data_IF_787633211386
#
_entry.id   IF_787633211386
#
_cell.length_a   1.000
_cell.length_b   1.000
_cell.length_c   1.000
_cell.angle_alpha   90.00
_cell.angle_beta   90.00
_cell.angle_gamma   90.00
#
_symmetry.space_group_name_H-M   'P 1'
#
loop_
_entity.id
_entity.type
_entity.pdbx_description
1 polymer ?
#
# COMPACT_ATOMS: atom_id res chain seq x y z
N UNK A 1 -25.24 -3.34 9.35
CA UNK A 1 -24.59 -2.64 7.90
C UNK A 1 -23.12 -2.46 8.19
N UNK A 2 -22.81 -3.63 8.80
CA UNK A 2 -20.74 -3.85 8.72
C UNK A 2 -20.27 -4.80 7.57
N UNK A 3 -21.44 -5.19 6.75
CA UNK A 3 -21.00 -5.77 5.63
C UNK A 3 -19.63 -5.71 5.17
N UNK A 4 -19.81 -4.12 4.55
CA UNK A 4 -18.33 -3.93 4.14
C UNK A 4 -17.14 -3.88 4.80
N UNK A 5 -17.10 -3.86 5.69
CA UNK A 5 -15.71 -3.72 6.63
C UNK A 5 -15.53 -5.35 7.15
N UNK A 6 -16.44 -6.07 7.07
CA UNK A 6 -16.39 -7.74 7.01
C UNK A 6 -15.72 -8.15 6.06
N UNK A 7 -16.02 -7.78 4.59
CA UNK A 7 -15.91 -8.34 3.34
C UNK A 7 -14.32 -7.45 3.04
N UNK A 8 -14.25 -6.50 3.63
CA UNK A 8 -12.81 -5.76 3.64
C UNK A 8 -12.11 -6.68 4.34
N UNK A 9 -11.96 -6.95 5.57
CA UNK A 9 -11.35 -7.97 6.22
C UNK A 9 -11.30 -9.27 5.84
N UNK A 10 -11.94 -9.85 5.43
CA UNK A 10 -11.97 -11.12 4.38
C UNK A 10 -10.65 -11.13 3.86
N UNK A 11 -10.68 -10.05 2.63
CA UNK A 11 -10.03 -9.86 1.29
C UNK A 11 -8.28 -9.85 2.29
N UNK A 12 -8.67 -9.24 3.21
CA UNK A 12 -6.90 -8.28 4.40
C UNK A 12 -6.46 -10.06 4.78
N UNK A 13 -7.61 -10.59 5.55
CA UNK A 13 -6.89 -11.67 5.78
C UNK A 13 -6.75 -13.61 4.69
N UNK A 14 -6.77 -12.66 3.44
CA UNK A 14 -7.04 -13.83 2.12
C UNK A 14 -5.50 -14.14 2.40
N UNK A 15 -5.06 -15.60 2.13
CA UNK A 15 -3.95 -15.86 2.24
C UNK A 15 -2.98 -15.49 1.03
N UNK A 16 -3.52 -15.32 0.00
CA UNK A 16 -3.27 -14.94 -1.48
C UNK A 16 -2.84 -13.63 -1.52
N UNK A 17 -4.21 -12.76 -0.96
CA UNK A 17 -3.18 -11.73 -0.75
C UNK A 17 -2.42 -10.90 0.26
N UNK A 18 -1.94 -11.89 1.08
CA UNK A 18 -1.38 -11.86 2.33
C UNK A 18 -0.17 -12.01 1.40
N UNK A 19 0.33 -12.97 0.62
CA UNK A 19 1.62 -13.30 -0.14
C UNK A 19 1.46 -12.71 -1.37
N UNK A 20 0.75 -12.08 -2.27
CA UNK A 20 0.87 -10.44 -2.58
C UNK A 20 1.59 -9.55 -2.30
N UNK A 21 0.93 -9.03 -1.40
CA UNK A 21 1.07 -7.67 -0.57
C UNK A 21 2.63 -7.97 -0.03
N UNK A 22 3.06 -8.97 0.43
CA UNK A 22 4.24 -9.54 0.85
C UNK A 22 5.33 -9.51 -0.22
N UNK A 23 5.00 -9.96 -1.29
CA UNK A 23 5.89 -9.93 -2.75
C UNK A 23 5.91 -8.40 -3.19
N UNK A 24 5.08 -7.68 -3.04
CA UNK A 24 4.60 -6.13 -3.46
C UNK A 24 5.47 -5.14 -2.72
N UNK A 25 5.60 -5.34 -1.50
CA UNK A 25 6.65 -4.88 -0.24
C UNK A 25 8.09 -5.52 -0.52
N UNK A 26 8.83 -6.04 -1.68
CA UNK A 26 10.53 -6.19 -1.52
C UNK A 26 11.39 -5.15 -0.86
N UNK A 27 12.19 -5.50 -0.11
CA UNK A 27 13.03 -4.68 0.37
C UNK A 27 13.39 -3.21 0.21
N UNK A 28 13.71 -3.54 -0.74
CA UNK A 28 13.97 -2.08 -1.68
C UNK A 28 13.56 -0.66 -1.65
N UNK A 29 11.82 -1.13 -1.64
CA UNK A 29 10.83 -0.14 -1.52
C UNK A 29 10.67 0.25 0.14
N UNK A 30 11.10 -0.92 1.17
CA UNK A 30 10.91 -0.52 2.30
C UNK A 30 11.15 0.71 2.81
N UNK A 31 12.60 1.24 2.41
CA UNK A 31 12.85 2.19 3.10
C UNK A 31 12.37 3.60 2.29
N UNK A 32 11.77 3.56 1.02
CA UNK A 32 11.11 4.71 0.79
C UNK A 32 9.87 4.68 0.94
N UNK A 33 9.02 3.42 1.80
CA UNK A 33 7.79 3.52 2.67
C UNK A 33 8.03 4.04 3.84
N UNK A 34 9.08 3.34 4.76
CA UNK A 34 9.63 4.02 5.83
C UNK A 34 9.40 6.00 5.73
N UNK A 35 9.80 6.49 4.86
CA UNK A 35 10.04 7.80 4.49
C UNK A 35 8.88 8.62 4.15
N UNK A 36 8.26 7.68 3.09
CA UNK A 36 6.23 8.49 2.89
C UNK A 36 5.78 8.56 4.58
N UNK A 37 5.91 7.69 5.23
CA UNK A 37 5.13 7.43 6.77
C UNK A 37 5.66 8.57 7.85
N UNK A 38 7.08 8.99 7.91
CA UNK A 38 7.45 10.34 8.53
C UNK A 38 7.00 11.72 7.39
N UNK A 39 6.80 11.33 6.44
CA UNK A 39 6.39 12.78 5.76
C UNK A 39 4.81 12.46 6.25
N UNK A 40 4.06 12.20 6.35
CA UNK A 40 2.74 12.18 6.65
C UNK A 40 2.35 12.42 7.44
N UNK A 41 3.37 11.98 8.97
CA UNK A 41 3.22 12.47 10.44
C UNK A 41 3.46 13.54 10.69
N UNK A 42 5.31 14.23 10.02
CA UNK A 42 5.36 15.48 10.08
C UNK A 42 4.51 16.77 9.22
N UNK A 43 3.57 15.89 8.45
CA UNK A 43 2.42 17.26 7.72
C UNK A 43 1.24 17.21 9.04
N UNK A 44 0.95 15.63 9.55
CA UNK A 44 0.06 15.77 10.62
C UNK A 44 0.39 17.05 11.73
N UNK A 45 1.81 16.14 12.32
CA UNK A 45 2.17 17.54 13.25
C UNK A 45 2.18 18.84 13.47
N UNK A 46 2.71 18.98 12.01
CA UNK A 46 2.25 20.81 11.83
C UNK A 46 0.99 21.20 11.54
N UNK A 47 0.32 20.50 11.36
CA UNK A 47 -1.10 20.70 11.60
C UNK A 47 -1.45 20.86 10.25
N UNK A 48 -0.88 20.70 8.95
CA UNK A 48 -0.60 20.94 7.12
C UNK A 48 -2.03 19.91 6.86
N UNK A 49 -3.61 19.87 6.83
CA UNK A 49 -3.95 18.70 6.34
C UNK A 49 -4.28 18.47 4.85
N UNK A 50 -3.36 19.41 4.14
CA UNK A 50 -3.12 19.51 2.80
C UNK A 50 -2.04 18.49 2.15
N UNK A 51 -0.62 19.16 3.18
CA UNK A 51 0.22 18.14 3.04
C UNK A 51 0.36 16.88 3.23
N UNK A 52 -0.21 16.56 4.84
CA UNK A 52 -0.75 15.40 5.10
C UNK A 52 -1.39 14.46 4.26
N UNK A 53 -2.73 14.68 3.52
CA UNK A 53 -3.47 14.47 2.28
C UNK A 53 -2.44 14.23 1.14
N UNK A 54 -1.86 14.50 1.01
CA UNK A 54 -0.73 15.10 -0.34
C UNK A 54 0.09 13.96 -0.23
N UNK A 55 0.81 13.60 0.92
CA UNK A 55 1.65 12.15 1.11
C UNK A 55 1.00 11.30 1.01
N UNK A 56 0.25 11.23 1.77
CA UNK A 56 -0.96 10.04 1.69
C UNK A 56 -1.48 9.18 0.64
N UNK A 57 -1.90 10.09 -0.38
CA UNK A 57 -1.72 10.28 -2.01
C UNK A 57 -0.87 9.36 -2.75
N UNK A 58 0.46 9.86 -2.22
CA UNK A 58 1.27 9.74 -2.89
C UNK A 58 1.90 8.00 -2.57
N UNK A 59 1.71 8.01 -1.18
CA UNK A 59 1.98 6.15 -0.66
C UNK A 59 1.04 5.77 -1.04
N UNK A 60 -0.04 5.72 -1.30
CA UNK A 60 -0.70 4.61 -1.73
C UNK A 60 -0.74 4.41 -3.36
N UNK A 61 -0.66 5.47 -4.28
CA UNK A 61 0.16 4.96 -5.70
C UNK A 61 1.55 4.01 -5.76
N UNK A 62 2.23 4.61 -4.64
CA UNK A 62 3.49 3.88 -4.77
C UNK A 62 3.19 2.69 -4.43
N UNK A 63 2.35 1.93 -3.34
CA UNK A 63 1.63 1.09 -3.09
C UNK A 63 0.81 0.45 -4.06
N UNK A 64 0.05 0.79 -4.67
CA UNK A 64 -0.53 0.63 -6.16
C UNK A 64 0.32 0.27 -6.89
N UNK A 65 1.17 0.54 -7.85
CA UNK A 65 2.27 0.33 -8.73
C UNK A 65 3.11 -0.73 -8.06
N UNK A 66 3.33 -0.85 -6.46
CA UNK A 66 3.73 -1.72 -6.29
C UNK A 66 3.48 -3.05 -6.55
N UNK A 67 2.07 -3.23 -6.08
CA UNK A 67 1.44 -4.34 -6.66
C UNK A 67 0.72 -4.89 -8.13
N UNK A 68 0.67 -3.56 -9.01
CA UNK A 68 0.17 -3.65 -10.46
C UNK A 68 1.84 -4.59 -10.83
N UNK A 69 3.07 -4.44 -10.39
CA UNK A 69 4.02 -4.83 -10.94
C UNK A 69 4.29 -6.38 -10.76
N UNK A 70 4.06 -6.81 -9.22
CA UNK A 70 4.10 -8.04 -9.01
C UNK A 70 2.77 -8.60 -9.70
N UNK A 71 1.79 -8.58 -9.88
CA UNK A 71 0.35 -8.95 -10.40
C UNK A 71 0.94 -8.97 -11.91
N UNK A 72 1.48 -8.09 -12.71
CA UNK A 72 2.08 -8.29 -13.84
C UNK A 72 3.09 -9.39 -14.29
N UNK A 73 4.13 -9.54 -13.74
CA UNK A 73 4.63 -10.94 -13.01
C UNK A 73 4.51 -12.29 -13.08
N UNK A 74 3.38 -12.47 -12.37
CA UNK A 74 2.67 -13.29 -12.20
C UNK A 74 1.69 -13.79 -13.17
N UNK A 75 0.98 -12.81 -14.23
CA UNK A 75 0.45 -13.35 -15.19
C UNK A 75 1.98 -13.69 -16.73
N UNK A 76 2.70 -12.49 -16.78
CA UNK A 76 3.68 -13.18 -17.39
C UNK A 76 4.12 -14.84 -17.17
N UNK A 77 4.70 -15.43 -15.91
CA UNK A 77 5.19 -16.84 -15.26
C UNK A 77 3.90 -17.21 -15.31
N UNK A 78 2.80 -17.15 -16.09
CA UNK A 78 1.42 -18.26 -16.52
C UNK A 78 1.02 -18.36 -18.05
N UNK A 79 2.05 -17.87 -19.12
CA UNK A 79 1.95 -17.95 -19.93
C UNK A 79 3.27 -19.06 -20.60
#
# INVERSE_FOLDING_TARGET
MLDIFEMLDAIRLDPTWRDLRQRARNADRLDTYSHDHDDIVSAIESRDPIKAATAMRGHLRALQQALDNVINQDLEASL
#
